data_IF_240833783303
#
_entry.id   IF_240833783303
#
_cell.length_a   1.000
_cell.length_b   1.000
_cell.length_c   1.000
_cell.angle_alpha   90.00
_cell.angle_beta   90.00
_cell.angle_gamma   90.00
#
_symmetry.space_group_name_H-M   'P 1'
#
loop_
_entity.id
_entity.type
_entity.pdbx_description
1 polymer ?
#
# COMPACT_ATOMS: atom_id res chain seq x y z
N UNK A 1 -82.80 -8.52 -12.72
CA UNK A 1 -82.82 -7.97 -11.67
C UNK A 1 -81.24 -7.72 -10.56
N UNK A 2 -80.95 -6.98 -10.23
CA UNK A 2 -79.32 -6.83 -9.62
C UNK A 2 -78.14 -7.66 -9.64
N UNK A 3 -77.78 -6.61 -10.56
CA UNK A 3 -76.36 -5.94 -9.45
C UNK A 3 -75.12 -6.19 -8.79
N UNK A 4 -74.00 -6.39 -9.12
CA UNK A 4 -72.93 -5.64 -8.62
C UNK A 4 -72.26 -6.58 -7.91
N UNK A 5 -70.81 -6.97 -7.58
CA UNK A 5 -69.56 -6.04 -7.03
C UNK A 5 -68.02 -6.76 -7.95
N UNK A 6 -67.25 -6.15 -7.84
CA UNK A 6 -66.34 -6.27 -8.33
C UNK A 6 -65.34 -6.85 -6.94
N UNK A 7 -64.10 -7.35 -7.35
CA UNK A 7 -62.90 -7.13 -6.96
C UNK A 7 -61.94 -8.11 -7.34
N UNK A 8 -60.46 -7.36 -8.03
CA UNK A 8 -59.35 -8.07 -8.07
C UNK A 8 -58.60 -8.55 -7.14
N UNK A 9 -57.67 -9.58 -7.57
CA UNK A 9 -56.90 -9.91 -6.24
C UNK A 9 -55.23 -10.40 -6.88
N UNK A 10 -55.02 -9.57 -7.13
CA UNK A 10 -53.13 -9.44 -7.55
C UNK A 10 -52.43 -10.96 -7.03
N UNK A 11 -51.48 -11.15 -8.22
CA UNK A 11 -50.50 -11.86 -8.49
C UNK A 11 -49.39 -11.42 -7.53
N UNK A 12 -49.19 -11.82 -6.56
CA UNK A 12 -48.03 -12.00 -5.55
C UNK A 12 -46.60 -12.66 -6.03
N UNK A 13 -45.67 -12.39 -7.36
CA UNK A 13 -44.53 -12.41 -7.39
C UNK A 13 -43.79 -12.36 -6.02
N UNK A 14 -43.49 -13.00 -5.54
CA UNK A 14 -42.37 -13.26 -4.34
C UNK A 14 -41.39 -13.07 -5.13
N UNK A 15 -40.74 -11.58 -4.85
CA UNK A 15 -39.17 -11.13 -5.30
C UNK A 15 -38.28 -11.60 -4.05
N UNK A 16 -37.81 -12.83 -4.83
CA UNK A 16 -35.69 -13.31 -4.22
C UNK A 16 -35.05 -12.33 -4.43
N UNK A 17 -35.01 -11.37 -3.26
CA UNK A 17 -33.16 -10.80 -3.25
C UNK A 17 -32.36 -11.94 -3.35
N UNK A 18 -31.99 -11.45 -4.40
CA UNK A 18 -30.00 -11.47 -4.07
C UNK A 18 -29.71 -11.13 -2.89
N UNK A 19 -29.31 -12.34 -2.12
CA UNK A 19 -27.78 -11.83 -1.07
C UNK A 19 -27.22 -11.16 -1.57
N UNK A 20 -26.81 -9.77 -0.97
CA UNK A 20 -25.27 -9.26 -1.55
C UNK A 20 -23.94 -9.78 -1.01
N UNK A 21 -23.76 -10.54 -1.92
CA UNK A 21 -22.35 -10.91 -1.51
C UNK A 21 -20.96 -9.60 -0.85
N UNK A 22 -21.49 -9.62 0.36
CA UNK A 22 -20.22 -9.07 1.15
C UNK A 22 -18.97 -9.51 0.97
N UNK A 23 -18.38 -9.79 -0.18
CA UNK A 23 -17.24 -9.83 -0.60
C UNK A 23 -16.21 -9.54 -2.04
N UNK A 24 -16.93 -7.76 -1.99
CA UNK A 24 -15.70 -7.12 -2.48
C UNK A 24 -14.89 -6.13 -1.45
N UNK A 25 -13.94 -6.47 -1.37
CA UNK A 25 -13.13 -5.30 -0.45
C UNK A 25 -12.38 -3.69 -1.40
N UNK A 26 -13.70 -3.12 -1.69
CA UNK A 26 -12.82 -2.19 -2.29
C UNK A 26 -11.88 -1.58 -1.62
N UNK A 27 -10.89 -0.91 -2.18
CA UNK A 27 -9.61 -0.41 -2.13
C UNK A 27 -10.48 0.86 -1.48
N UNK A 28 -10.40 1.51 -0.25
CA UNK A 28 -10.43 2.63 0.26
C UNK A 28 -9.61 3.61 0.15
N UNK A 29 -9.43 4.00 -1.48
CA UNK A 29 -8.28 4.86 -1.97
C UNK A 29 -8.92 6.38 -1.44
N UNK A 30 -8.58 6.69 -0.09
CA UNK A 30 -9.31 8.36 0.56
C UNK A 30 -8.01 9.15 -0.53
N UNK A 31 -8.52 10.26 -0.75
CA UNK A 31 -7.28 10.85 -1.62
C UNK A 31 -6.02 11.39 -0.16
N UNK A 32 -5.22 11.46 -0.95
CA UNK A 32 -3.96 12.15 -0.26
C UNK A 32 -3.65 13.45 -0.91
N UNK A 33 -2.96 14.68 -0.07
CA UNK A 33 -2.60 16.08 -0.98
C UNK A 33 -1.45 15.42 -2.09
N UNK A 34 -1.11 16.05 -3.25
CA UNK A 34 -0.17 15.89 -3.99
C UNK A 34 0.99 16.21 -3.57
N UNK A 35 1.03 17.58 -2.97
CA UNK A 35 2.44 17.85 -2.03
C UNK A 35 3.32 16.93 -1.39
N UNK A 36 2.55 16.39 0.04
CA UNK A 36 2.95 14.85 0.23
C UNK A 36 3.34 14.18 -0.27
N UNK A 37 2.76 13.50 -1.56
CA UNK A 37 3.47 12.78 -2.62
C UNK A 37 4.56 13.13 -3.21
N UNK A 38 5.15 14.45 -2.98
CA UNK A 38 6.24 14.95 -3.71
C UNK A 38 7.30 14.56 -2.62
N UNK A 39 7.69 14.99 -1.62
CA UNK A 39 8.23 14.69 -0.42
C UNK A 39 9.56 13.15 -0.34
N UNK A 40 10.72 13.93 -0.68
CA UNK A 40 11.57 13.14 -1.06
C UNK A 40 13.08 12.86 -0.09
N UNK A 41 13.24 11.61 0.07
CA UNK A 41 14.55 11.53 1.09
C UNK A 41 15.02 10.69 0.45
N UNK A 42 16.70 11.03 0.75
CA UNK A 42 18.01 10.63 0.23
C UNK A 42 18.43 9.75 1.24
N UNK A 43 18.21 8.00 1.21
CA UNK A 43 18.60 6.82 1.33
C UNK A 43 20.11 6.53 1.21
N UNK A 44 20.07 6.38 0.26
CA UNK A 44 21.80 6.19 -0.35
C UNK A 44 21.90 6.91 -1.61
N UNK A 45 23.25 7.85 -1.46
CA UNK A 45 23.24 8.63 -2.54
C UNK A 45 23.82 8.14 -3.81
N UNK A 46 24.07 6.50 -3.27
CA UNK A 46 24.45 5.60 -4.55
C UNK A 46 26.15 6.37 -5.57
N UNK A 47 26.34 6.32 -6.59
CA UNK A 47 27.06 7.03 -7.32
C UNK A 47 26.76 8.39 -8.09
N UNK A 48 27.47 9.01 -7.10
CA UNK A 48 27.16 10.92 -7.46
C UNK A 48 28.13 11.57 -8.52
N UNK A 49 29.69 10.74 -8.50
CA UNK A 49 30.54 11.32 -9.40
C UNK A 49 30.82 9.95 -10.48
N UNK A 50 31.33 10.34 -11.76
CA UNK A 50 31.48 9.19 -12.63
C UNK A 50 32.84 8.71 -12.45
N UNK A 51 33.60 9.22 -11.82
CA UNK A 51 34.99 8.94 -11.13
C UNK A 51 35.11 8.04 -9.95
N UNK A 52 33.96 7.81 -9.24
CA UNK A 52 33.67 6.47 -8.66
C UNK A 52 33.39 5.27 -9.16
N UNK A 53 33.09 4.84 -10.47
CA UNK A 53 32.84 3.67 -11.07
C UNK A 53 34.38 3.37 -11.37
N UNK A 54 34.91 1.88 -10.61
CA UNK A 54 35.82 1.40 -11.50
C UNK A 54 35.98 1.34 -12.38
N UNK A 55 35.09 0.84 -13.49
CA UNK A 55 35.68 0.14 -14.52
C UNK A 55 35.51 1.67 -15.70
N UNK A 56 36.56 1.50 -16.54
CA UNK A 56 36.31 2.52 -17.62
C UNK A 56 35.12 2.44 -18.47
N UNK A 57 34.81 1.22 -18.61
CA UNK A 57 33.40 1.00 -19.39
C UNK A 57 32.18 1.78 -19.08
N UNK A 58 32.19 1.30 -17.49
CA UNK A 58 30.77 1.84 -17.27
C UNK A 58 31.00 3.66 -16.95
N UNK A 59 32.67 4.05 -16.82
CA UNK A 59 32.33 5.40 -16.96
C UNK A 59 32.05 6.18 -18.15
N UNK A 60 32.55 5.79 -19.17
CA UNK A 60 32.05 6.13 -20.69
C UNK A 60 30.50 5.87 -20.63
N UNK A 61 30.13 4.39 -20.73
CA UNK A 61 28.77 4.80 -20.50
C UNK A 61 28.06 5.67 -19.79
N UNK A 62 28.56 6.01 -18.58
CA UNK A 62 27.72 7.20 -17.95
C UNK A 62 27.99 8.52 -18.48
N UNK A 63 28.52 8.70 -18.79
CA UNK A 63 29.01 9.83 -19.66
C UNK A 63 28.07 9.99 -20.69
N UNK A 64 27.86 8.87 -21.68
CA UNK A 64 26.79 8.61 -22.89
C UNK A 64 25.22 8.68 -22.22
N UNK A 65 25.24 8.75 -21.25
CA UNK A 65 23.58 8.44 -20.33
C UNK A 65 23.69 9.69 -20.06
N UNK A 66 24.58 10.75 -19.65
CA UNK A 66 24.38 11.78 -19.13
C UNK A 66 24.68 13.39 -20.35
N UNK A 67 24.91 12.78 -21.30
CA UNK A 67 24.61 13.38 -22.73
C UNK A 67 23.71 13.02 -23.13
N UNK A 68 22.83 11.86 -23.21
CA UNK A 68 21.53 11.28 -23.99
C UNK A 68 21.70 10.69 -24.76
N UNK A 69 22.92 10.31 -24.87
CA UNK A 69 22.97 8.96 -25.92
C UNK A 69 22.16 7.87 -25.66
N UNK A 70 21.80 7.08 -27.01
CA UNK A 70 21.63 5.74 -26.51
C UNK A 70 22.46 5.25 -25.53
N UNK A 71 21.85 4.41 -23.94
CA UNK A 71 23.16 3.29 -24.16
C UNK A 71 21.99 1.89 -24.02
N UNK A 72 23.24 0.88 -23.68
CA UNK A 72 22.30 -0.67 -23.97
C UNK A 72 21.94 -1.13 -23.02
N UNK A 73 21.17 -2.10 -23.00
CA UNK A 73 20.19 -2.35 -21.47
C UNK A 73 21.47 -3.10 -20.49
N UNK A 74 22.31 -3.68 -21.00
CA UNK A 74 23.20 -4.89 -20.17
C UNK A 74 23.92 -3.61 -19.54
N UNK A 75 24.31 -2.28 -20.32
CA UNK A 75 25.66 -1.24 -19.96
C UNK A 75 24.59 -0.45 -18.58
N UNK A 76 22.79 0.02 -19.36
CA UNK A 76 21.98 0.74 -18.09
C UNK A 76 22.02 -0.46 -16.67
N UNK A 77 21.56 -1.59 -16.99
CA UNK A 77 21.73 -2.30 -15.82
C UNK A 77 23.15 -2.49 -15.16
N UNK A 78 24.29 -2.46 -15.32
CA UNK A 78 25.74 -2.42 -15.20
C UNK A 78 25.77 -1.20 -14.19
N UNK A 79 25.25 -0.36 -14.89
CA UNK A 79 25.42 1.02 -14.06
C UNK A 79 24.49 1.05 -12.61
N UNK A 80 22.87 0.58 -13.02
CA UNK A 80 21.97 0.66 -11.43
C UNK A 80 22.58 -0.30 -10.43
N UNK A 81 23.04 -1.89 -11.02
CA UNK A 81 23.89 -2.56 -9.89
C UNK A 81 25.00 -1.59 -9.12
N UNK A 82 25.92 -0.95 -9.99
CA UNK A 82 26.56 0.08 -9.68
C UNK A 82 25.66 1.17 -8.87
N UNK A 83 24.82 1.26 -8.38
CA UNK A 83 24.18 1.97 -7.61
C UNK A 83 23.67 3.79 -7.74
N UNK A 84 23.62 3.59 -9.25
CA UNK A 84 23.62 4.74 -10.10
C UNK A 84 21.77 4.71 -10.48
N UNK A 85 21.66 6.13 -9.58
CA UNK A 85 19.78 6.02 -9.47
C UNK A 85 19.14 6.45 -10.47
N UNK A 86 20.01 7.45 -11.77
CA UNK A 86 19.74 7.42 -13.12
C UNK A 86 19.64 6.28 -13.60
N UNK A 87 20.86 5.57 -13.79
CA UNK A 87 20.67 4.28 -14.79
C UNK A 87 19.56 3.27 -14.03
N UNK A 88 19.76 3.14 -12.84
CA UNK A 88 18.42 2.69 -12.53
C UNK A 88 16.76 3.02 -12.47
N UNK A 89 16.64 4.24 -12.70
CA UNK A 89 14.78 4.99 -12.92
C UNK A 89 15.28 4.61 -14.65
N UNK A 90 15.96 5.06 -15.51
CA UNK A 90 16.19 4.57 -17.02
C UNK A 90 15.61 2.86 -17.07
N UNK A 91 16.45 2.05 -16.30
CA UNK A 91 16.54 0.69 -16.72
C UNK A 91 15.15 0.12 -16.20
N UNK A 92 14.83 0.45 -15.22
CA UNK A 92 12.90 0.27 -14.50
C UNK A 92 12.04 0.64 -15.99
N UNK A 93 12.44 1.86 -16.13
CA UNK A 93 11.55 2.27 -17.34
C UNK A 93 11.35 1.49 -18.97
N UNK A 94 12.53 0.79 -19.02
CA UNK A 94 12.41 -0.20 -19.59
C UNK A 94 12.37 -1.40 -19.79
N UNK A 95 12.05 -2.35 -18.49
CA UNK A 95 11.82 -3.54 -17.84
C UNK A 95 9.88 -3.07 -17.78
N UNK A 96 10.10 -1.89 -17.03
CA UNK A 96 7.90 -1.84 -17.73
C UNK A 96 7.82 -1.64 -18.69
N UNK A 97 8.22 -1.22 -19.95
CA UNK A 97 7.72 -0.99 -21.27
C UNK A 97 7.92 -2.71 -21.85
N UNK A 98 9.07 -3.40 -21.59
CA UNK A 98 9.04 -5.09 -22.32
C UNK A 98 8.23 -6.04 -21.62
N UNK A 99 7.94 -5.76 -20.22
CA UNK A 99 6.92 -6.59 -19.52
C UNK A 99 6.62 -6.55 -17.83
N UNK A 100 5.88 -5.35 -17.75
CA UNK A 100 5.46 -5.21 -16.65
C UNK A 100 4.93 -6.14 -15.51
N UNK A 101 4.57 -7.67 -16.08
CA UNK A 101 4.20 -8.30 -14.66
C UNK A 101 5.00 -9.08 -15.03
N UNK A 102 5.44 -9.95 -15.96
CA UNK A 102 6.50 -10.26 -15.34
C UNK A 102 8.22 -10.42 -15.17
N UNK A 103 8.37 -8.75 -14.76
CA UNK A 103 9.88 -8.39 -14.10
C UNK A 103 9.37 -7.45 -12.92
N UNK A 104 8.17 -7.89 -12.58
CA UNK A 104 7.78 -7.10 -11.06
C UNK A 104 8.85 -7.09 -10.36
N UNK A 105 9.47 -7.92 -9.90
CA UNK A 105 10.58 -8.24 -8.83
C UNK A 105 11.90 -6.92 -8.88
N UNK A 106 12.27 -7.26 -10.53
CA UNK A 106 13.41 -6.49 -10.97
C UNK A 106 12.96 -4.73 -11.47
N UNK A 107 11.69 -4.73 -11.65
CA UNK A 107 11.23 -2.93 -11.12
C UNK A 107 11.25 -2.78 -10.11
N UNK A 108 10.32 -3.35 -8.98
CA UNK A 108 10.47 -2.86 -7.89
C UNK A 108 11.88 -2.87 -7.03
N UNK A 109 13.03 -3.74 -7.88
CA UNK A 109 14.37 -3.62 -7.21
C UNK A 109 14.83 -2.01 -7.68
N UNK A 110 14.98 -1.78 -8.91
CA UNK A 110 15.95 -0.68 -9.59
C UNK A 110 15.24 0.65 -9.70
N UNK A 111 13.66 0.29 -9.42
CA UNK A 111 12.93 2.12 -8.57
C UNK A 111 13.17 1.62 -7.00
N UNK A 112 13.44 1.02 -6.18
CA UNK A 112 13.99 1.17 -4.85
C UNK A 112 15.54 2.25 -5.05
N UNK A 113 16.25 1.70 -5.85
CA UNK A 113 17.59 2.43 -6.15
C UNK A 113 17.39 3.87 -6.70
N UNK A 114 16.55 3.80 -7.39
CA UNK A 114 16.44 5.45 -7.92
C UNK A 114 15.26 5.83 -6.88
N UNK A 115 14.64 5.90 -6.42
CA UNK A 115 14.33 6.80 -5.17
C UNK A 115 14.99 6.45 -3.68
N UNK A 116 15.71 5.31 -3.60
CA UNK A 116 16.73 5.72 -2.22
C UNK A 116 17.53 7.09 -2.57
N UNK A 117 18.01 6.83 -4.14
CA UNK A 117 19.16 8.20 -4.36
C UNK A 117 18.42 9.33 -4.58
N UNK A 118 17.04 9.71 -4.39
CA UNK A 118 16.31 11.12 -4.42
C UNK A 118 15.46 11.36 -5.69
N UNK A 119 15.17 9.86 -6.31
CA UNK A 119 14.39 9.95 -7.57
C UNK A 119 12.51 10.15 -7.13
N UNK A 120 12.16 10.46 -5.98
CA UNK A 120 10.96 10.14 -5.72
C UNK A 120 9.87 9.92 -6.45
N UNK A 121 9.80 10.90 -7.74
CA UNK A 121 8.69 10.35 -9.10
C UNK A 121 9.01 8.63 -9.49
N UNK A 122 9.93 8.06 -9.16
CA UNK A 122 10.36 6.80 -9.40
C UNK A 122 9.37 5.66 -8.37
N UNK A 123 8.92 6.27 -6.85
CA UNK A 123 8.17 5.94 -6.31
C UNK A 123 7.08 5.05 -6.45
N UNK A 124 6.20 6.01 -6.83
CA UNK A 124 4.79 5.69 -7.66
C UNK A 124 4.81 4.34 -8.64
N UNK A 125 6.26 4.32 -9.38
CA UNK A 125 6.58 3.05 -9.91
C UNK A 125 7.14 1.41 -9.13
N UNK A 126 7.85 2.21 -8.44
CA UNK A 126 7.93 0.93 -7.23
C UNK A 126 6.79 0.44 -6.54
N UNK A 127 6.20 1.20 -5.85
CA UNK A 127 5.00 0.99 -5.09
C UNK A 127 3.86 -0.60 -5.92
N UNK A 128 3.86 0.37 -7.15
CA UNK A 128 3.08 -0.43 -8.20
C UNK A 128 3.56 -1.55 -8.09
N UNK A 129 4.85 -1.92 -8.73
CA UNK A 129 5.49 -3.52 -8.81
C UNK A 129 5.24 -3.91 -7.37
N UNK A 130 5.38 -3.77 -6.53
CA UNK A 130 5.52 -4.28 -5.24
C UNK A 130 4.32 -5.05 -4.92
N UNK A 131 3.34 -4.39 -5.24
CA UNK A 131 1.75 -4.88 -5.14
C UNK A 131 1.57 -6.30 -6.06
N UNK A 132 2.69 -6.59 -7.01
CA UNK A 132 2.81 -7.58 -8.33
C UNK A 132 3.32 -8.88 -7.38
N UNK A 133 4.23 -8.85 -6.43
CA UNK A 133 5.07 -9.56 -5.87
C UNK A 133 4.44 -10.72 -5.02
N UNK A 134 4.79 -11.70 -5.20
CA UNK A 134 4.24 -13.02 -4.22
C UNK A 134 5.65 -12.63 -2.82
N UNK A 135 4.98 -12.41 -1.73
CA UNK A 135 5.86 -12.64 -0.42
C UNK A 135 6.99 -13.97 -0.64
N UNK A 136 6.20 -14.87 -0.74
CA UNK A 136 7.07 -16.10 -0.47
C UNK A 136 8.16 -16.36 -1.47
N UNK A 137 7.96 -15.44 -2.64
CA UNK A 137 9.30 -15.90 -3.80
C UNK A 137 9.84 -14.62 -3.79
N UNK A 138 9.72 -13.56 -2.96
CA UNK A 138 10.84 -12.61 -3.21
C UNK A 138 11.64 -12.74 -2.44
N UNK A 139 13.02 -12.06 -2.80
CA UNK A 139 14.25 -11.96 -2.12
C UNK A 139 14.39 -12.02 -0.97
N UNK A 140 14.65 -12.15 0.11
CA UNK A 140 15.16 -11.29 1.34
C UNK A 140 15.97 -10.00 1.60
N UNK A 141 16.72 -9.94 0.90
CA UNK A 141 17.86 -8.99 0.26
C UNK A 141 17.34 -7.98 -0.34
N UNK A 142 16.02 -8.25 -1.49
CA UNK A 142 15.15 -6.80 -1.70
C UNK A 142 14.41 -6.48 -0.82
N UNK A 143 13.48 -7.53 -0.79
CA UNK A 143 12.64 -6.95 0.80
C UNK A 143 13.14 -5.76 1.71
N UNK A 144 14.35 -6.23 2.31
CA UNK A 144 15.08 -4.96 3.09
C UNK A 144 15.26 -4.16 2.59
N UNK A 145 15.99 -3.85 1.25
CA UNK A 145 16.33 -2.50 0.78
C UNK A 145 14.64 -1.64 0.29
N UNK A 146 13.49 -2.76 -0.21
CA UNK A 146 11.85 -1.82 -0.20
C UNK A 146 11.95 -1.19 1.18
N UNK A 147 12.22 -2.05 2.39
CA UNK A 147 11.77 -1.29 3.53
C UNK A 147 13.05 -0.28 3.65
N UNK A 148 13.88 -0.53 3.47
CA UNK A 148 15.38 0.85 3.80
C UNK A 148 14.79 2.28 3.10
N UNK A 149 14.22 2.00 2.06
CA UNK A 149 13.53 3.25 0.93
C UNK A 149 12.42 3.79 1.54
N UNK A 150 11.93 2.74 1.95
CA UNK A 150 10.08 3.10 1.59
C UNK A 150 9.80 3.90 3.56
N UNK A 151 10.19 2.85 4.31
CA UNK A 151 10.25 3.56 5.52
C UNK A 151 10.30 5.03 6.07
N UNK A 152 11.87 5.60 5.73
CA UNK A 152 12.33 7.07 5.69
C UNK A 152 11.31 8.02 5.44
N UNK A 153 11.30 7.56 3.81
CA UNK A 153 9.77 8.48 3.34
C UNK A 153 8.98 8.56 3.79
N UNK A 154 8.08 7.37 4.21
CA UNK A 154 6.90 7.45 4.98
C UNK A 154 7.25 8.36 6.34
N UNK A 155 8.00 8.08 6.95
CA UNK A 155 8.51 8.95 8.07
C UNK A 155 8.77 10.30 7.77
N UNK A 156 9.05 11.11 6.86
CA UNK A 156 9.04 12.23 6.21
C UNK A 156 8.24 12.78 5.63
N UNK A 157 6.98 11.99 5.80
CA UNK A 157 5.39 12.61 5.70
C UNK A 157 5.15 12.39 4.38
N UNK A 158 5.95 11.44 3.20
CA UNK A 158 5.44 11.16 1.88
C UNK A 158 4.26 9.82 1.94
N UNK A 159 3.09 10.51 1.57
CA UNK A 159 1.87 9.90 2.35
C UNK A 159 2.03 8.49 1.25
N UNK A 160 1.99 8.49 -0.04
CA UNK A 160 2.32 7.70 -1.09
C UNK A 160 3.12 6.42 -0.29
N UNK A 161 4.33 6.39 0.54
CA UNK A 161 5.05 5.63 1.39
C UNK A 161 4.49 5.29 2.56
N UNK A 162 3.84 6.23 3.04
CA UNK A 162 3.01 5.39 4.30
C UNK A 162 2.19 4.62 3.98
N UNK A 163 1.45 5.02 2.90
CA UNK A 163 0.26 3.88 2.47
C UNK A 163 0.72 2.58 2.28
N UNK A 164 2.02 2.68 1.44
CA UNK A 164 2.35 1.09 0.93
C UNK A 164 2.82 0.85 2.09
N UNK A 165 3.64 1.52 3.51
CA UNK A 165 3.96 0.79 4.38
C UNK A 165 3.17 0.03 5.00
N UNK A 166 1.64 0.70 5.33
CA UNK A 166 0.80 0.10 5.70
C UNK A 166 0.31 -1.02 4.77
N UNK A 167 0.33 -0.83 3.57
CA UNK A 167 -0.06 -2.13 2.85
C UNK A 167 0.29 -3.30 2.78
N UNK A 168 1.94 -3.05 2.81
CA UNK A 168 2.94 -4.25 2.89
C UNK A 168 3.24 -5.07 3.84
N UNK A 169 2.59 -4.63 4.95
CA UNK A 169 2.76 -5.04 6.35
C UNK A 169 1.74 -6.08 6.40
N UNK A 170 1.57 -6.66 7.65
CA UNK A 170 0.95 -7.63 8.30
C UNK A 170 1.04 -9.14 7.53
N UNK A 171 0.72 -10.19 8.68
CA UNK A 171 0.91 -11.44 7.92
C UNK A 171 0.95 -12.10 6.88
N UNK A 172 1.37 -12.83 6.27
CA UNK A 172 1.38 -13.47 4.93
C UNK A 172 1.99 -12.32 4.07
N UNK A 173 2.33 -11.47 4.29
CA UNK A 173 2.62 -9.97 3.71
C UNK A 173 3.87 -9.66 3.19
N UNK A 174 4.08 -8.90 2.09
CA UNK A 174 5.65 -8.55 1.61
C UNK A 174 6.72 -8.63 2.62
N UNK A 175 6.08 -7.21 3.67
CA UNK A 175 7.11 -7.55 4.71
C UNK A 175 7.16 -8.15 6.08
N UNK A 176 6.25 -8.98 5.85
CA UNK A 176 6.30 -9.68 7.10
C UNK A 176 4.78 -8.72 8.38
N UNK A 177 5.30 -9.42 9.43
CA UNK A 177 4.13 -8.61 10.85
C UNK A 177 4.92 -7.37 11.31
N UNK A 178 3.81 -6.29 11.53
CA UNK A 178 4.17 -5.25 12.16
C UNK A 178 4.94 -5.56 13.59
N UNK A 179 5.81 -4.85 14.10
CA UNK A 179 6.51 -4.64 15.48
C UNK A 179 5.51 -3.85 15.35
N UNK A 180 5.50 -3.83 17.12
CA UNK A 180 4.07 -2.76 18.36
C UNK A 180 4.35 -1.48 17.96
N UNK A 181 6.15 -1.29 18.27
CA UNK A 181 6.99 -0.11 18.23
C UNK A 181 6.48 0.77 16.42
N UNK A 182 6.39 -0.32 16.01
CA UNK A 182 6.41 0.44 14.38
C UNK A 182 4.56 0.82 14.31
N UNK A 183 4.08 0.14 14.22
CA UNK A 183 2.53 0.13 14.35
C UNK A 183 2.07 1.72 15.25
N UNK A 184 3.08 1.25 16.56
CA UNK A 184 2.30 2.48 17.49
C UNK A 184 3.29 4.05 16.85
N UNK A 185 4.51 4.03 16.09
CA UNK A 185 4.24 4.88 15.33
C UNK A 185 3.90 5.36 14.35
N UNK A 186 3.21 4.58 13.34
CA UNK A 186 2.34 4.64 12.31
C UNK A 186 1.18 5.60 13.10
N UNK A 187 0.56 5.38 14.37
CA UNK A 187 -0.50 5.73 14.72
C UNK A 187 -0.39 7.09 15.52
N UNK A 188 0.85 6.99 15.69
CA UNK A 188 1.22 8.65 16.36
C UNK A 188 1.00 9.30 15.42
N UNK A 189 1.89 9.13 14.23
CA UNK A 189 2.27 10.05 13.14
C UNK A 189 0.30 10.46 12.43
N UNK A 190 -0.25 9.32 12.84
CA UNK A 190 -2.16 9.64 12.38
C UNK A 190 -2.78 10.91 13.41
N UNK A 191 -2.13 10.71 14.38
CA UNK A 191 -2.74 11.02 15.55
C UNK A 191 -3.06 12.68 15.43
N UNK A 192 -4.49 12.66 15.79
CA UNK A 192 -5.07 14.49 15.34
C UNK A 192 -5.26 14.08 13.42
N UNK A 193 -5.29 13.64 12.52
CA UNK A 193 -5.52 13.68 11.28
C UNK A 193 -6.78 13.07 11.32
N UNK A 194 -6.84 12.50 9.73
CA UNK A 194 -8.31 12.37 9.27
C UNK A 194 -8.83 11.11 9.30
N UNK A 195 -8.22 10.11 10.82
CA UNK A 195 -8.61 8.67 10.88
C UNK A 195 -8.41 7.48 10.06
N UNK A 196 -8.01 7.75 8.64
CA UNK A 196 -8.13 6.66 7.75
C UNK A 196 -7.03 5.52 7.86
N UNK A 197 -5.86 6.00 9.00
CA UNK A 197 -4.79 5.08 9.20
C UNK A 197 -5.85 4.02 10.09
N UNK A 198 -6.15 4.41 11.21
CA UNK A 198 -6.83 3.76 12.61
C UNK A 198 -7.93 2.87 11.74
N UNK A 199 -8.94 3.43 10.81
CA UNK A 199 -9.78 2.64 10.34
C UNK A 199 -9.30 1.47 9.40
N UNK A 200 -8.38 1.93 8.82
CA UNK A 200 -7.54 0.94 8.14
C UNK A 200 -7.01 -0.07 8.83
N UNK A 201 -6.34 -0.14 10.15
CA UNK A 201 -5.97 -1.03 10.74
C UNK A 201 -7.04 -1.76 11.39
N UNK A 202 -8.18 -1.12 11.84
CA UNK A 202 -9.41 -1.40 12.25
C UNK A 202 -10.01 -2.79 11.48
N UNK A 203 -10.24 -2.18 10.25
CA UNK A 203 -10.93 -2.90 9.10
C UNK A 203 -10.24 -4.25 8.96
N UNK A 204 -8.93 -4.33 8.96
CA UNK A 204 -7.65 -5.35 8.55
C UNK A 204 -8.49 -6.35 9.46
N UNK A 205 -7.88 -5.78 11.02
CA UNK A 205 -8.53 -7.25 11.80
C UNK A 205 -9.92 -7.44 11.90
N UNK A 206 -10.72 -6.49 11.50
CA UNK A 206 -12.39 -7.21 11.06
C UNK A 206 -12.76 -7.88 10.30
N UNK A 207 -11.69 -7.90 8.54
CA UNK A 207 -12.11 -8.80 7.91
C UNK A 207 -10.60 -10.42 8.47
N UNK A 208 -10.12 -10.41 9.36
CA UNK A 208 -9.63 -11.76 9.39
C UNK A 208 -10.82 -12.51 10.07
N UNK A 209 -11.12 -13.77 9.60
CA UNK A 209 -11.91 -14.35 10.18
C UNK A 209 -11.42 -15.52 11.33
N UNK A 210 -9.86 -15.16 11.69
CA UNK A 210 -9.59 -16.26 12.76
C UNK A 210 -8.95 -14.87 14.00
N UNK A 211 -9.67 -13.80 13.93
CA UNK A 211 -9.74 -12.52 14.79
C UNK A 211 -9.51 -12.82 16.34
N UNK A 212 -8.23 -13.13 17.83
CA UNK A 212 -8.73 -12.91 18.65
C UNK A 212 -9.64 -12.07 19.48
N UNK A 213 -10.07 -12.59 20.39
CA UNK A 213 -11.13 -11.61 21.20
C UNK A 213 -9.88 -10.18 21.60
N UNK A 214 -8.58 -10.26 21.67
CA UNK A 214 -7.72 -9.59 21.79
C UNK A 214 -7.43 -8.51 20.77
N UNK A 215 -7.55 -9.04 18.94
CA UNK A 215 -7.44 -8.54 18.07
C UNK A 215 -8.98 -7.89 18.01
N UNK A 216 -9.85 -8.05 18.37
CA UNK A 216 -11.18 -7.36 18.64
C UNK A 216 -11.35 -6.18 19.10
N UNK A 217 -10.65 -6.59 20.54
CA UNK A 217 -10.49 -5.17 21.64
C UNK A 217 -9.35 -4.47 20.97
N UNK A 218 -8.64 -4.53 20.03
CA UNK A 218 -7.77 -3.32 19.65
C UNK A 218 -8.40 -2.99 18.12
N UNK A 219 -9.18 -3.66 17.30
CA UNK A 219 -9.91 -3.25 16.21
C UNK A 219 -10.68 -2.08 16.74
N UNK A 220 -11.25 -2.23 17.78
CA UNK A 220 -12.74 -1.48 18.57
C UNK A 220 -11.62 -0.19 19.59
N UNK A 221 -9.54 -0.74 19.43
CA UNK A 221 -9.53 0.73 19.65
C UNK A 221 -9.29 1.80 18.78
N UNK A 222 -8.68 0.95 17.77
CA UNK A 222 -8.71 1.87 16.65
C UNK A 222 -9.79 2.58 16.26
N UNK A 223 -11.20 1.99 15.75
CA UNK A 223 -12.28 2.36 15.32
C UNK A 223 -12.67 3.76 16.25
N UNK A 224 -12.54 4.15 17.69
CA UNK A 224 -12.65 4.73 19.36
C UNK A 224 -11.85 6.01 18.36
N UNK A 225 -10.72 5.98 18.35
CA UNK A 225 -9.63 6.71 17.74
C UNK A 225 -9.77 7.56 16.34
N UNK A 226 -10.15 6.64 15.30
CA UNK A 226 -11.07 7.21 14.16
C UNK A 226 -12.25 7.34 14.21
N UNK A 227 -13.40 7.51 15.36
CA UNK A 227 -14.52 8.29 15.44
C UNK A 227 -14.28 9.67 16.36
N UNK A 228 -13.11 9.93 16.74
CA UNK A 228 -12.24 10.60 17.13
C UNK A 228 -11.99 11.92 15.84
N UNK A 229 -11.74 11.37 15.28
CA UNK A 229 -10.72 12.19 13.81
C UNK A 229 -11.23 13.33 13.36
N UNK A 230 -11.06 14.30 12.80
CA UNK A 230 -11.73 15.51 12.22
C UNK A 230 -11.99 15.32 11.12
N UNK A 231 -12.08 14.10 10.27
CA UNK A 231 -12.97 14.08 9.29
C UNK A 231 -14.19 13.07 9.32
N UNK A 232 -15.66 13.77 8.56
CA UNK A 232 -16.54 13.32 9.42
C UNK A 232 -16.94 12.02 8.40
N UNK A 233 -16.34 11.74 7.26
CA UNK A 233 -16.49 10.01 6.54
C UNK A 233 -16.08 9.16 7.80
N UNK A 234 -14.62 9.91 8.12
CA UNK A 234 -14.17 8.28 9.36
C UNK A 234 -14.72 8.66 10.36
N UNK A 235 -15.29 9.19 10.87
CA UNK A 235 -16.20 8.78 12.05
C UNK A 235 -18.00 8.04 11.99
N UNK A 236 -18.47 8.29 11.00
CA UNK A 236 -19.40 7.48 10.03
C UNK A 236 -19.22 6.31 9.90
N UNK A 237 -17.95 6.30 9.41
CA UNK A 237 -17.20 5.09 9.43
C UNK A 237 -17.30 3.82 10.30
N UNK A 238 -16.54 4.76 11.41
CA UNK A 238 -16.40 4.28 12.47
C UNK A 238 -17.32 4.07 13.73
N UNK A 239 -18.34 4.40 13.47
CA UNK A 239 -19.60 4.46 14.09
C UNK A 239 -20.61 3.04 13.88
N UNK A 240 -20.46 3.17 12.20
CA UNK A 240 -21.15 1.85 11.67
C UNK A 240 -20.07 0.90 12.15
N UNK A 241 -19.38 0.55 12.06
CA UNK A 241 -18.35 -0.65 12.29
C UNK A 241 -17.90 -1.05 13.76
N UNK A 242 -18.19 -0.10 14.78
CA UNK A 242 -18.56 -0.03 16.11
C UNK A 242 -19.81 -0.54 16.19
N UNK A 243 -20.86 -0.74 15.90
CA UNK A 243 -22.01 -0.94 16.13
C UNK A 243 -22.26 -2.68 15.69
N UNK A 244 -21.53 -2.86 14.28
CA UNK A 244 -21.91 -4.15 13.39
C UNK A 244 -20.65 -5.14 14.75
N UNK A 245 -19.38 -4.18 15.48
CA UNK A 245 -18.41 -5.27 16.33
C UNK A 245 -19.47 -5.31 17.75
N UNK A 246 -20.42 -4.41 17.95
CA UNK A 246 -21.15 -4.89 18.99
C UNK A 246 -21.90 -5.81 19.30
N UNK A 247 -22.68 -5.68 18.13
CA UNK A 247 -23.41 -6.92 17.68
C UNK A 247 -23.10 -7.86 17.39
N UNK A 248 -21.83 -8.10 16.97
CA UNK A 248 -21.29 -9.72 16.65
C UNK A 248 -20.80 -10.09 18.12
N UNK A 249 -20.15 -9.02 19.36
CA UNK A 249 -19.50 -9.77 20.48
C UNK A 249 -20.36 -9.81 21.44
N UNK A 250 -21.53 -9.12 21.29
CA UNK A 250 -22.79 -8.95 22.61
C UNK A 250 -23.70 -10.17 22.18
N UNK A 251 -23.66 -10.34 20.56
CA UNK A 251 -24.51 -12.18 20.29
C UNK A 251 -24.28 -13.77 20.85
N UNK A 252 -23.28 -13.99 21.52
CA UNK A 252 -22.30 -14.79 21.80
C UNK A 252 -23.24 -15.65 23.41
N UNK A 253 -23.84 -16.75 23.36
CA UNK A 253 -24.41 -17.02 24.48
C UNK A 253 -22.93 -17.72 24.89
N UNK A 254 -22.74 -17.61 26.60
CA UNK A 254 -22.37 -17.65 27.37
C UNK A 254 -23.45 -19.19 27.81
N UNK A 255 -22.44 -20.37 27.01
CA UNK A 255 -22.68 -21.83 27.68
C UNK A 255 -22.24 -21.82 28.55
N UNK A 256 -22.90 -22.13 29.51
CA UNK A 256 -22.56 -23.07 30.68
C UNK A 256 -23.23 -24.30 31.09
#
# INVERSE_FOLDING_TARGET
MSRSLTAVIAVLAGLAWPALGLGQSFPMTIPSDPESRAISVVVDPGITKTAQLRRADLRETRKAMHEGLPVADDALRALADARDGLAAARYADRLIAEDPLGRASDIAWYTSIAVGSGRVYALRKMVTALHRLDPADEPAARKRQYMAVLYPHAWAGNALAMDAVIAFNGEGRLFGALSDATRDKILDYAAGGDGRVELRFAVRILADDDATAADLARARSYLERARASVSPTAKATAETLLSLLDARTGGAPTQG
#
